data_IF_200476076811
#
_entry.id   IF_200476076811
#
_cell.length_a   1.000
_cell.length_b   1.000
_cell.length_c   1.000
_cell.angle_alpha   90.00
_cell.angle_beta   90.00
_cell.angle_gamma   90.00
#
_symmetry.space_group_name_H-M   'P 1'
#
loop_
_entity.id
_entity.type
_entity.pdbx_description
1 polymer ?
#
# COMPACT_ATOMS: atom_id res chain seq x y z
N UNK A 1 -2.87 -12.26 -28.62
CA UNK A 1 -3.85 -11.85 -27.31
C UNK A 1 -2.47 -11.70 -26.22
N UNK A 2 -1.74 -12.09 -25.59
CA UNK A 2 -0.70 -12.26 -24.81
C UNK A 2 -0.55 -10.85 -24.66
N UNK A 3 0.28 -9.52 -25.81
CA UNK A 3 0.31 -8.13 -26.43
C UNK A 3 -0.78 -7.52 -25.17
N UNK A 4 -2.37 -7.95 -25.56
CA UNK A 4 -3.43 -6.89 -24.95
C UNK A 4 -2.72 -7.10 -23.86
N UNK A 5 -3.11 -7.92 -22.64
CA UNK A 5 -3.01 -8.53 -22.03
C UNK A 5 -1.74 -8.16 -20.87
N UNK A 6 -0.70 -7.59 -21.49
CA UNK A 6 0.54 -6.96 -20.78
C UNK A 6 0.41 -5.75 -20.81
N UNK A 7 -0.39 -5.12 -21.95
CA UNK A 7 -1.16 -3.59 -22.08
C UNK A 7 -1.85 -3.50 -21.19
N UNK A 8 -3.02 -4.31 -20.50
CA UNK A 8 -4.02 -4.13 -19.61
C UNK A 8 -2.94 -4.38 -18.05
N UNK A 9 -2.24 -4.89 -17.77
CA UNK A 9 -1.67 -5.04 -16.62
C UNK A 9 -0.49 -3.71 -16.44
N UNK A 10 0.07 -3.35 -17.47
CA UNK A 10 0.61 -1.90 -17.03
C UNK A 10 -0.22 -1.04 -17.08
N UNK A 11 -1.35 -0.90 -17.86
CA UNK A 11 -2.23 0.30 -17.51
C UNK A 11 -2.90 0.20 -16.22
N UNK A 12 -3.02 -0.77 -15.51
CA UNK A 12 -3.73 -1.28 -14.23
C UNK A 12 -2.67 -0.86 -13.57
N UNK A 13 -1.71 -1.10 -13.31
CA UNK A 13 -0.16 -0.57 -12.82
C UNK A 13 -0.18 1.32 -12.60
N UNK A 14 -0.36 1.80 -13.94
CA UNK A 14 -0.44 2.94 -13.92
C UNK A 14 -1.69 3.68 -13.13
N UNK A 15 -2.24 3.10 -13.30
CA UNK A 15 -4.40 3.25 -12.40
C UNK A 15 -3.90 3.31 -10.97
N UNK A 16 -2.86 2.08 -10.19
CA UNK A 16 -2.92 2.01 -9.13
C UNK A 16 -1.72 3.55 -8.45
N UNK A 17 -0.57 3.61 -9.47
CA UNK A 17 0.36 4.53 -9.25
C UNK A 17 -0.35 6.08 -9.34
N UNK A 18 -1.41 6.26 -10.04
CA UNK A 18 -2.03 7.21 -9.55
C UNK A 18 -2.67 7.75 -8.48
N UNK A 19 -3.36 6.95 -8.24
CA UNK A 19 -4.44 6.43 -6.48
C UNK A 19 -3.52 6.78 -5.65
N UNK A 20 -2.31 5.98 -5.50
CA UNK A 20 -1.29 6.26 -4.54
C UNK A 20 -0.34 7.09 -5.36
N UNK A 21 -0.43 8.23 -4.93
CA UNK A 21 0.63 9.46 -5.19
C UNK A 21 1.41 9.50 -4.43
N UNK A 22 1.27 8.57 -2.90
CA UNK A 22 2.81 9.11 -2.43
C UNK A 22 3.42 7.47 -1.85
N UNK A 23 3.00 6.94 -2.77
CA UNK A 23 4.34 5.40 -3.00
C UNK A 23 5.42 5.71 -3.59
N UNK A 24 6.49 5.29 -2.94
CA UNK A 24 7.87 5.33 -3.29
C UNK A 24 7.82 4.22 -4.05
N UNK A 25 7.81 4.43 -5.50
CA UNK A 25 8.02 3.71 -6.86
C UNK A 25 9.67 3.15 -6.90
N UNK A 26 10.54 1.98 -6.27
CA UNK A 26 11.74 1.68 -6.93
C UNK A 26 12.51 1.49 -8.20
N UNK A 27 13.45 1.94 -8.13
CA UNK A 27 14.19 1.79 -9.50
C UNK A 27 14.09 0.52 -10.22
N UNK A 28 13.87 -0.70 -9.80
CA UNK A 28 13.37 -2.02 -10.13
C UNK A 28 12.47 -1.76 -11.14
N UNK A 29 11.33 -1.46 -10.08
CA UNK A 29 9.84 -1.71 -10.76
C UNK A 29 10.00 -0.11 -11.89
N UNK A 30 10.57 0.12 -12.05
CA UNK A 30 11.10 0.93 -13.15
C UNK A 30 11.37 0.35 -14.45
N UNK A 31 12.76 -0.43 -14.09
CA UNK A 31 13.75 -1.07 -14.89
C UNK A 31 12.63 -2.39 -15.30
N UNK A 32 11.95 -3.20 -14.75
CA UNK A 32 10.86 -4.12 -15.19
C UNK A 32 9.98 -3.14 -15.88
N UNK A 33 9.40 -2.09 -16.01
CA UNK A 33 8.74 -1.63 -16.94
C UNK A 33 8.81 -1.49 -18.23
N UNK A 34 10.52 -0.81 -18.08
CA UNK A 34 10.95 -0.72 -19.32
C UNK A 34 11.34 -2.35 -19.71
N UNK A 35 11.61 -2.89 -19.49
CA UNK A 35 12.09 -4.66 -19.59
C UNK A 35 10.67 -4.93 -20.52
N UNK A 36 9.57 -4.97 -19.78
CA UNK A 36 8.38 -5.28 -20.24
C UNK A 36 8.08 -4.95 -21.60
N UNK A 37 7.88 -3.31 -21.70
CA UNK A 37 8.08 -2.78 -22.99
C UNK A 37 9.22 -2.68 -23.95
N UNK A 38 10.08 -3.24 -23.49
CA UNK A 38 10.77 -3.46 -24.44
C UNK A 38 10.98 -4.99 -25.26
N UNK A 39 10.42 -5.59 -24.49
CA UNK A 39 10.10 -6.95 -24.81
C UNK A 39 8.70 -6.78 -25.77
N UNK A 40 7.95 -6.12 -25.47
CA UNK A 40 6.35 -5.79 -26.17
C UNK A 40 7.00 -5.44 -27.43
N UNK A 41 7.61 -4.44 -27.76
CA UNK A 41 8.42 -3.72 -29.04
C UNK A 41 8.91 -5.08 -29.72
N UNK A 42 9.89 -5.69 -29.18
CA UNK A 42 10.80 -6.86 -29.63
C UNK A 42 9.33 -7.97 -30.29
N UNK A 43 8.52 -8.07 -29.88
CA UNK A 43 7.20 -9.18 -29.95
C UNK A 43 6.42 -8.37 -31.17
N UNK A 44 6.54 -6.95 -30.95
CA UNK A 44 5.60 -6.00 -32.17
C UNK A 44 6.72 -6.38 -33.16
N UNK A 45 7.51 -6.30 -33.65
CA UNK A 45 8.68 -6.72 -34.54
C UNK A 45 9.25 -7.53 -35.28
N UNK A 46 8.34 -8.88 -34.32
CA UNK A 46 8.87 -10.02 -34.59
C UNK A 46 7.66 -10.72 -35.66
N UNK A 47 6.68 -9.81 -35.76
CA UNK A 47 5.17 -10.31 -36.25
C UNK A 47 5.57 -11.43 -37.43
N UNK A 48 6.81 -11.44 -38.17
CA UNK A 48 6.84 -12.42 -39.48
C UNK A 48 7.08 -13.92 -38.54
N UNK A 49 7.53 -13.56 -37.23
CA UNK A 49 7.78 -14.76 -36.31
C UNK A 49 6.85 -15.05 -35.28
N UNK A 50 6.15 -16.00 -35.51
CA UNK A 50 5.07 -16.07 -34.61
C UNK A 50 5.74 -16.77 -33.10
N UNK A 51 6.28 -18.03 -33.42
CA UNK A 51 7.51 -18.19 -32.48
C UNK A 51 8.30 -17.28 -31.51
N UNK A 52 8.64 -16.44 -32.26
CA UNK A 52 9.40 -15.32 -31.55
C UNK A 52 8.63 -14.53 -31.38
N UNK A 53 7.83 -13.97 -31.79
CA UNK A 53 6.57 -13.27 -31.38
C UNK A 53 5.49 -13.45 -29.79
N UNK A 54 5.65 -14.60 -29.91
CA UNK A 54 5.05 -15.57 -28.80
C UNK A 54 5.95 -15.35 -27.33
N UNK A 55 7.22 -15.60 -27.94
CA UNK A 55 8.23 -15.62 -26.88
C UNK A 55 8.21 -14.21 -26.46
N UNK A 56 8.79 -13.55 -27.21
CA UNK A 56 8.81 -12.16 -26.94
C UNK A 56 7.59 -11.18 -26.16
N UNK A 57 6.24 -11.57 -26.20
CA UNK A 57 5.18 -11.22 -25.79
C UNK A 57 5.17 -12.36 -24.38
N UNK A 58 5.82 -13.52 -23.97
CA UNK A 58 5.40 -13.77 -22.82
C UNK A 58 6.63 -13.36 -21.97
N UNK A 59 7.90 -12.90 -22.63
CA UNK A 59 8.88 -12.38 -21.49
C UNK A 59 8.42 -10.99 -21.14
N UNK A 60 7.58 -10.05 -21.94
CA UNK A 60 6.74 -8.53 -22.07
C UNK A 60 5.75 -8.60 -20.54
N UNK A 61 5.24 -10.09 -20.86
CA UNK A 61 4.03 -10.64 -19.51
C UNK A 61 4.66 -10.56 -18.58
N UNK A 62 5.63 -11.76 -18.35
CA UNK A 62 6.09 -11.92 -17.26
C UNK A 62 7.06 -10.90 -16.32
N UNK A 63 7.92 -10.19 -17.01
CA UNK A 63 8.54 -8.16 -16.58
C UNK A 63 7.15 -7.54 -16.00
N UNK A 64 5.94 -7.08 -16.58
CA UNK A 64 4.62 -6.66 -16.55
C UNK A 64 4.31 -7.41 -15.19
N UNK A 65 4.11 -8.90 -15.18
CA UNK A 65 3.55 -9.01 -13.63
C UNK A 65 4.89 -8.59 -12.62
N UNK A 66 6.00 -8.90 -12.60
CA UNK A 66 6.89 -8.94 -12.02
C UNK A 66 6.81 -7.55 -11.21
N UNK A 67 6.75 -6.48 -12.11
CA UNK A 67 6.63 -4.94 -11.54
C UNK A 67 5.11 -5.16 -10.87
N UNK A 68 4.05 -5.67 -11.12
CA UNK A 68 2.92 -5.47 -10.47
C UNK A 68 2.37 -5.65 -9.40
N UNK A 69 3.26 -6.93 -9.06
CA UNK A 69 3.81 -7.77 -8.07
C UNK A 69 4.64 -7.67 -6.88
N UNK A 70 5.50 -6.53 -7.14
CA UNK A 70 7.02 -5.89 -6.57
C UNK A 70 6.37 -6.04 -5.05
N UNK A 71 7.00 -6.45 -3.82
CA UNK A 71 6.94 -6.33 -2.79
C UNK A 71 6.65 -4.76 -2.63
N UNK A 72 7.20 -3.91 -2.77
CA UNK A 72 6.92 -2.31 -2.86
C UNK A 72 5.81 -1.64 -2.81
N UNK A 73 5.15 -2.55 -4.30
CA UNK A 73 3.65 -2.13 -4.58
C UNK A 73 2.85 -2.90 -4.59
N UNK A 74 2.94 -3.76 -3.93
CA UNK A 74 1.99 -4.84 -2.46
C UNK A 74 2.15 -4.55 -1.37
N UNK A 75 3.09 -3.51 -0.80
CA UNK A 75 3.42 -3.33 0.61
C UNK A 75 2.84 -1.98 1.03
N UNK A 76 2.30 -0.96 0.26
CA UNK A 76 1.55 -0.52 1.00
C UNK A 76 -0.12 -0.58 1.79
N UNK A 77 -0.39 -1.90 1.55
CA UNK A 77 -1.44 -2.49 2.16
C UNK A 77 -1.13 -3.10 3.47
N UNK A 78 0.41 -3.71 3.70
CA UNK A 78 0.63 -4.40 4.42
C UNK A 78 1.12 -4.07 5.58
N UNK A 79 0.48 -2.44 6.31
CA UNK A 79 1.39 -2.15 7.70
C UNK A 79 -0.39 -0.99 8.01
N UNK A 80 -0.93 -2.24 8.48
CA UNK A 80 -2.17 -2.04 8.80
C UNK A 80 -1.63 -1.16 10.44
N UNK A 81 -2.10 0.61 10.49
CA UNK A 81 -2.26 0.51 11.99
C UNK A 81 -2.89 -0.24 13.17
N UNK A 82 -3.55 -1.11 12.45
CA UNK A 82 -4.36 -2.66 13.15
C UNK A 82 -2.81 -3.81 13.73
N UNK A 83 -1.81 -3.60 13.29
CA UNK A 83 -0.88 -4.60 13.87
C UNK A 83 -0.13 -3.87 14.78
N UNK A 84 0.09 -2.40 14.46
CA UNK A 84 0.99 -1.37 15.48
C UNK A 84 0.13 -1.30 17.14
N UNK A 85 -1.03 -0.67 16.44
CA UNK A 85 -2.10 -1.23 17.47
C UNK A 85 -2.30 -2.33 18.40
N UNK A 86 -2.50 -3.52 18.02
CA UNK A 86 -2.46 -4.86 18.29
C UNK A 86 -0.99 -5.39 19.38
N UNK A 87 -0.15 -4.86 18.75
CA UNK A 87 1.14 -5.04 19.46
C UNK A 87 1.19 -4.22 20.79
N UNK A 88 0.96 -2.92 20.64
CA UNK A 88 1.42 -1.74 21.78
C UNK A 88 -0.31 -1.62 22.42
N UNK A 89 -1.28 -1.77 22.21
CA UNK A 89 -2.60 -1.76 23.30
C UNK A 89 -2.46 -2.98 24.40
N UNK A 90 -2.06 -4.07 24.62
CA UNK A 90 -1.98 -4.54 25.51
C UNK A 90 -1.22 -4.11 26.80
N UNK A 91 0.08 -3.25 26.18
CA UNK A 91 0.78 -3.04 27.16
C UNK A 91 0.26 -1.23 27.72
N UNK A 92 -0.33 -0.47 26.90
CA UNK A 92 -0.57 0.85 27.05
C UNK A 92 -2.05 0.91 28.22
N UNK A 93 -3.00 0.10 27.38
CA UNK A 93 -4.55 -0.12 27.64
C UNK A 93 -4.32 -0.23 29.53
N UNK A 94 -3.76 -0.74 29.83
CA UNK A 94 -3.81 -0.83 31.38
C UNK A 94 -3.05 0.61 32.22
N UNK A 95 -2.22 0.91 31.88
CA UNK A 95 -1.60 2.25 32.15
C UNK A 95 -2.55 3.27 31.62
N UNK A 96 -3.18 3.43 30.53
CA UNK A 96 -4.34 4.47 30.28
C UNK A 96 -5.37 4.42 31.02
N UNK A 97 -6.23 3.66 31.38
CA UNK A 97 -7.12 2.99 32.48
C UNK A 97 -7.09 4.13 33.75
N UNK A 98 -5.58 3.62 34.17
CA UNK A 98 -5.60 3.68 35.24
C UNK A 98 -5.36 5.58 35.44
N UNK A 99 -4.92 6.66 34.16
CA UNK A 99 -4.80 7.40 34.23
C UNK A 99 -5.71 8.20 34.00
N UNK A 100 -6.40 7.66 33.75
CA UNK A 100 -8.28 7.89 33.07
C UNK A 100 -9.05 8.17 34.62
N UNK A 101 -9.14 7.38 35.06
CA UNK A 101 -9.24 7.12 36.13
C UNK A 101 -8.93 8.41 37.24
N UNK A 102 -7.34 8.00 37.22
CA UNK A 102 -7.16 9.00 37.61
C UNK A 102 -7.75 10.99 38.03
N UNK A 103 -7.64 11.03 36.69
CA UNK A 103 -8.38 12.13 35.77
C UNK A 103 -9.69 12.43 35.82
N UNK A 104 -10.12 11.23 35.75
CA UNK A 104 -12.15 11.62 36.18
C UNK A 104 -11.92 11.88 37.72
N UNK A 105 -11.34 10.88 38.81
CA UNK A 105 -11.75 11.75 40.26
C UNK A 105 -11.30 13.28 40.23
N UNK A 106 -10.27 13.78 39.72
CA UNK A 106 -9.94 14.92 40.09
C UNK A 106 -10.74 16.13 39.47
N UNK A 107 -11.18 15.57 38.00
CA UNK A 107 -12.23 16.59 37.52
C UNK A 107 -13.84 16.26 38.16
N UNK A 108 -13.79 15.36 38.96
CA UNK A 108 -14.93 15.19 39.40
C UNK A 108 -14.91 16.23 40.99
N UNK A 109 -14.27 15.94 41.60
CA UNK A 109 -13.76 16.76 42.73
C UNK A 109 -13.79 18.25 42.77
N UNK A 110 -13.34 18.74 41.35
CA UNK A 110 -13.24 20.32 40.68
C UNK A 110 -14.12 20.62 40.19
N UNK A 111 -14.93 19.81 39.84
CA UNK A 111 -16.49 19.90 39.75
C UNK A 111 -17.70 19.86 40.82
N UNK A 112 -17.19 19.12 41.97
CA UNK A 112 -18.46 19.02 43.16
C UNK A 112 -17.73 20.67 43.54
N UNK A 113 -16.74 20.73 43.99
CA UNK A 113 -16.23 22.03 44.94
C UNK A 113 -17.01 23.52 44.11
N UNK A 114 -17.52 23.65 43.09
CA UNK A 114 -18.00 24.70 42.30
C UNK A 114 -19.78 24.65 42.99
N UNK A 115 -19.95 23.62 43.43
CA UNK A 115 -21.49 23.03 43.76
C UNK A 115 -21.87 23.53 44.94
N UNK A 116 -20.88 23.81 45.77
CA UNK A 116 -20.94 23.96 47.48
C UNK A 116 -20.84 25.40 47.61
N UNK A 117 -20.75 26.16 46.87
CA UNK A 117 -19.92 27.74 47.58
C UNK A 117 -21.05 28.68 47.13
N UNK A 118 -22.36 27.99 46.38
CA UNK A 118 -23.96 28.85 46.21
C UNK A 118 -24.95 28.63 46.83
N UNK A 119 -24.52 28.07 47.89
CA UNK A 119 -25.06 27.60 48.81
C UNK A 119 -25.75 28.04 50.41
N UNK A 120 -24.74 29.27 51.03
CA UNK A 120 -24.19 30.07 52.08
C UNK A 120 -24.46 31.24 52.04
#
# INVERSE_FOLDING_TARGET
>A
MAANATANTLASLASLLQKLSNLPVPDEVVELVEESLHALRKANASSDDLFQCARNARLARAAADSAFFHPSIMAEHNYPLQHLVAMYMPYFLPVLVQLARAAASELLHWRRGKGSQKAA
#
